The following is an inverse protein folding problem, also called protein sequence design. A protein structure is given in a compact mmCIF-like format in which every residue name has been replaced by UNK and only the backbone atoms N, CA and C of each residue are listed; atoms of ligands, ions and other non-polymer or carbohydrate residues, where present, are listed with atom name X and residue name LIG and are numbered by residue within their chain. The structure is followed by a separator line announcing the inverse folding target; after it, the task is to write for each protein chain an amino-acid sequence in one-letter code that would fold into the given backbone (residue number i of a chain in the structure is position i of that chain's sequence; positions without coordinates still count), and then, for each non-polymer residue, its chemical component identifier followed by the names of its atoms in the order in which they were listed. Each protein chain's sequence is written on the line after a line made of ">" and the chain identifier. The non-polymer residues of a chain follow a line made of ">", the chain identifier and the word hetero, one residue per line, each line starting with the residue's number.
data_IF_664906280692
#
_entry.id   IF_664906280692
#
_cell.length_a   1.000
_cell.length_b   1.000
_cell.length_c   1.000
_cell.angle_alpha   90.00
_cell.angle_beta   90.00
_cell.angle_gamma   90.00
#
_symmetry.space_group_name_H-M   'P 1'
#
loop_
_entity.id
_entity.type
_entity.pdbx_description
1 polymer ?
#
# COMPACT_ATOMS: atom_id res chain seq x y z
N UNK A 1 -5.48 22.98 8.10
CA UNK A 1 -4.24 20.86 7.42
C UNK A 1 -4.22 21.15 6.58
N UNK A 2 -2.93 20.94 6.72
CA UNK A 2 -1.89 20.75 5.28
C UNK A 2 -2.45 19.08 5.46
N UNK A 3 -2.10 18.78 3.97
CA UNK A 3 -2.19 16.82 3.84
C UNK A 3 -1.25 16.17 5.26
N UNK A 4 -0.09 17.00 5.59
CA UNK A 4 0.24 16.06 6.51
C UNK A 4 -0.89 16.15 8.48
N UNK A 5 -1.61 17.03 8.20
CA UNK A 5 -2.51 16.96 9.58
C UNK A 5 -3.84 16.16 9.58
N UNK A 6 -3.59 15.91 8.37
CA UNK A 6 -5.39 14.67 8.12
C UNK A 6 -4.67 13.54 8.54
N UNK A 7 -3.46 12.98 7.76
CA UNK A 7 -2.97 11.95 7.89
C UNK A 7 -2.03 11.59 9.23
N UNK A 8 -1.90 12.24 9.75
CA UNK A 8 -1.13 12.26 11.37
C UNK A 8 -2.52 12.23 12.09
N UNK A 9 -3.88 13.08 12.02
CA UNK A 9 -4.80 12.73 12.74
C UNK A 9 -5.65 11.02 12.59
N UNK A 10 -5.60 10.57 11.36
CA UNK A 10 -5.90 8.95 10.88
C UNK A 10 -5.04 8.32 11.41
N UNK A 11 -3.67 8.20 11.61
CA UNK A 11 -2.72 7.82 12.19
C UNK A 11 -2.73 7.56 13.62
N UNK A 12 -3.19 8.74 14.19
CA UNK A 12 -3.01 8.94 15.77
C UNK A 12 -4.79 8.16 16.13
N UNK A 13 -5.52 8.59 15.03
CA UNK A 13 -7.04 7.68 15.75
C UNK A 13 -6.38 6.17 15.13
N UNK A 14 -6.07 5.33 14.60
CA UNK A 14 -5.51 4.18 14.18
C UNK A 14 -4.97 3.62 15.49
N UNK A 15 -3.87 4.31 16.03
CA UNK A 15 -3.35 3.93 17.28
C UNK A 15 -4.13 3.98 18.37
N UNK A 16 -5.07 4.90 18.31
CA UNK A 16 -5.64 4.74 19.69
C UNK A 16 -6.59 3.67 19.34
N UNK A 17 -7.23 3.80 18.66
CA UNK A 17 -8.29 2.40 17.93
C UNK A 17 -7.33 0.86 18.75
N UNK A 18 -6.27 0.99 18.45
CA UNK A 18 -5.93 -0.69 18.04
C UNK A 18 -5.66 -1.15 19.92
N UNK A 19 -5.86 0.26 20.86
CA UNK A 19 -5.63 -0.13 22.14
C UNK A 19 -6.84 0.04 22.74
N UNK A 20 -7.76 0.10 22.13
CA UNK A 20 -9.38 0.06 22.81
C UNK A 20 -9.70 -1.81 23.16
N UNK A 21 -10.50 -1.61 24.71
CA UNK A 21 -10.65 -2.80 25.19
C UNK A 21 -12.16 -2.85 24.89
N UNK A 22 -12.99 -3.69 24.53
CA UNK A 22 -14.60 -3.85 24.80
C UNK A 22 -14.93 -3.14 25.74
N UNK A 23 -14.84 -2.77 26.85
CA UNK A 23 -15.46 -1.95 27.88
C UNK A 23 -15.33 -0.60 27.30
N UNK A 24 -14.11 -0.24 27.05
CA UNK A 24 -13.98 1.50 26.23
C UNK A 24 -14.97 1.03 25.24
N UNK A 25 -15.34 0.59 24.29
CA UNK A 25 -16.39 0.66 23.22
C UNK A 25 -17.70 0.43 23.68
N UNK A 26 -18.01 0.52 24.77
CA UNK A 26 -19.25 0.37 25.66
C UNK A 26 -19.56 1.87 26.60
N UNK A 27 -18.41 2.56 26.92
CA UNK A 27 -18.71 3.96 27.38
C UNK A 27 -19.58 4.70 26.56
N UNK A 28 -20.27 5.69 27.35
CA UNK A 28 -21.44 6.25 27.14
C UNK A 28 -20.77 7.73 26.27
N UNK A 29 -21.31 7.40 25.20
CA UNK A 29 -21.02 8.37 23.80
C UNK A 29 -21.78 9.15 23.46
N UNK A 30 -22.51 10.33 23.21
CA UNK A 30 -23.66 11.06 22.66
C UNK A 30 -23.08 11.56 21.58
N UNK A 31 -23.77 11.61 20.11
CA UNK A 31 -22.99 12.09 19.08
C UNK A 31 -24.41 12.30 18.35
N UNK A 32 -24.68 13.74 18.09
CA UNK A 32 -26.31 14.10 16.77
C UNK A 32 -27.19 13.36 17.72
N UNK A 33 -27.48 12.75 19.50
CA UNK A 33 -28.65 12.28 19.68
C UNK A 33 -28.51 10.95 19.26
N UNK A 34 -27.12 10.37 19.00
CA UNK A 34 -27.30 8.78 18.98
C UNK A 34 -26.44 8.73 19.83
N UNK A 35 -26.44 7.29 20.82
CA UNK A 35 -25.92 6.84 21.67
C UNK A 35 -25.94 5.20 21.78
N UNK A 36 -24.69 4.94 21.01
CA UNK A 36 -24.70 3.84 20.29
C UNK A 36 -23.42 3.36 21.07
N UNK A 37 -22.69 4.26 21.84
CA UNK A 37 -21.80 3.89 22.87
C UNK A 37 -20.36 4.30 21.85
N UNK A 38 -19.25 4.48 22.34
CA UNK A 38 -17.86 4.97 21.74
C UNK A 38 -17.56 3.93 20.75
N UNK A 39 -18.18 2.72 20.53
CA UNK A 39 -17.87 1.84 19.29
C UNK A 39 -18.37 2.46 17.67
N UNK A 40 -19.61 3.23 18.15
CA UNK A 40 -19.82 4.54 17.13
C UNK A 40 -19.11 5.04 16.00
N UNK A 41 -17.99 5.94 16.57
CA UNK A 41 -17.22 6.82 16.85
C UNK A 41 -16.39 6.09 15.37
N UNK A 42 -15.96 4.93 15.40
CA UNK A 42 -15.59 4.17 14.19
C UNK A 42 -16.15 4.30 12.77
N UNK A 43 -17.71 4.15 12.92
CA UNK A 43 -18.30 4.33 11.98
C UNK A 43 -18.42 5.56 11.75
N UNK A 44 -18.09 7.02 12.32
CA UNK A 44 -18.82 8.32 12.46
C UNK A 44 -17.45 8.32 11.60
N UNK A 45 -16.02 8.11 11.87
CA UNK A 45 -14.63 8.61 11.39
C UNK A 45 -14.57 7.80 9.94
N UNK A 46 -15.05 6.77 9.86
CA UNK A 46 -15.07 5.96 7.89
C UNK A 46 -16.27 7.09 7.58
N UNK A 47 -17.14 7.40 7.91
CA UNK A 47 -18.15 8.20 6.53
C UNK A 47 -18.09 9.67 6.43
N UNK A 48 -17.15 10.11 7.82
CA UNK A 48 -16.25 11.37 6.97
C UNK A 48 -15.06 11.58 6.42
N UNK A 49 -14.13 10.35 6.73
CA UNK A 49 -13.56 10.29 5.33
C UNK A 49 -14.10 9.63 3.89
N UNK A 50 -14.79 9.08 3.89
CA UNK A 50 -15.59 8.88 2.73
C UNK A 50 -16.33 9.91 1.86
N UNK A 51 -16.66 10.71 2.93
CA UNK A 51 -17.83 12.06 2.85
C UNK A 51 -16.58 12.95 2.01
N UNK A 52 -14.84 12.86 2.80
CA UNK A 52 -14.07 14.01 2.23
C UNK A 52 -13.40 13.26 1.34
N UNK A 53 -13.07 12.49 1.03
CA UNK A 53 -12.21 11.36 -0.24
C UNK A 53 -13.31 12.56 -1.07
N UNK A 54 -15.25 12.10 -1.24
CA UNK A 54 -16.22 12.54 -2.28
C UNK A 54 -15.56 14.09 -3.07
N UNK A 55 -15.72 14.65 -1.74
CA UNK A 55 -15.47 16.55 -1.91
C UNK A 55 -14.23 16.60 -2.55
N UNK A 56 -13.06 16.15 -1.99
CA UNK A 56 -11.72 16.10 -2.62
C UNK A 56 -11.93 15.98 -4.01
N UNK A 57 -12.08 14.86 -4.28
CA UNK A 57 -12.48 14.51 -5.68
C UNK A 57 -13.36 15.20 -6.36
N UNK A 58 -14.12 16.10 -6.20
CA UNK A 58 -15.53 16.32 -7.22
C UNK A 58 -14.72 18.21 -7.12
N UNK A 59 -13.99 18.48 -5.96
CA UNK A 59 -13.37 19.74 -6.14
C UNK A 59 -12.18 19.91 -7.22
N UNK A 60 -10.92 18.91 -7.30
CA UNK A 60 -10.34 18.32 -7.93
C UNK A 60 -10.68 18.16 -9.44
N UNK A 61 -11.71 18.20 -9.83
CA UNK A 61 -12.33 17.96 -11.24
C UNK A 61 -13.02 19.09 -11.31
N UNK A 62 -13.70 19.56 -10.43
CA UNK A 62 -14.06 21.55 -11.01
C UNK A 62 -12.92 22.52 -10.96
N UNK A 63 -11.79 22.16 -10.41
CA UNK A 63 -10.81 22.79 -10.28
C UNK A 63 -9.85 23.06 -11.83
N UNK A 64 -9.87 21.57 -12.55
CA UNK A 64 -9.59 20.98 -13.80
C UNK A 64 -7.91 20.34 -13.60
N UNK A 65 -8.39 19.84 -12.48
CA UNK A 65 -6.92 19.16 -12.12
C UNK A 65 -7.54 17.40 -11.64
N UNK A 66 -8.16 16.89 -12.65
CA UNK A 66 -8.93 15.57 -12.44
C UNK A 66 -7.54 14.15 -12.23
N UNK A 67 -7.47 13.19 -11.77
CA UNK A 67 -6.54 12.28 -11.56
C UNK A 67 -6.39 11.77 -12.70
N UNK A 68 -5.14 11.36 -12.77
CA UNK A 68 -5.24 10.85 -14.81
C UNK A 68 -5.11 8.98 -13.93
N UNK A 69 -5.02 8.12 -15.30
CA UNK A 69 -5.17 6.96 -14.90
C UNK A 69 -4.24 6.11 -14.26
N UNK A 70 -2.99 6.63 -14.29
CA UNK A 70 -1.75 6.01 -13.29
C UNK A 70 -2.09 6.52 -11.46
N UNK A 71 -2.71 7.70 -11.18
CA UNK A 71 -3.12 8.27 -10.25
C UNK A 71 -4.49 7.09 -9.71
N UNK A 72 -4.88 7.04 -10.28
CA UNK A 72 -6.30 6.05 -9.70
C UNK A 72 -5.67 4.70 -9.50
N UNK A 73 -5.13 4.00 -10.64
CA UNK A 73 -4.76 3.02 -10.23
C UNK A 73 -3.70 2.60 -9.05
N UNK A 74 -2.93 3.90 -8.78
CA UNK A 74 -1.93 3.77 -7.58
C UNK A 74 -2.99 4.59 -6.58
N UNK A 75 -4.25 4.62 -6.16
CA UNK A 75 -4.99 5.04 -5.22
C UNK A 75 -5.73 3.43 -5.20
N UNK A 76 -5.96 2.34 -5.84
CA UNK A 76 -6.43 1.30 -5.88
C UNK A 76 -5.42 0.36 -5.33
N UNK A 77 -4.26 0.48 -5.55
CA UNK A 77 -3.19 0.00 -5.21
C UNK A 77 -2.60 0.63 -3.38
N UNK A 78 -2.72 1.40 -3.30
CA UNK A 78 -2.58 1.92 -1.61
C UNK A 78 -3.62 1.47 -1.20
N UNK A 79 -5.20 1.67 -1.45
CA UNK A 79 -6.16 0.94 -0.79
C UNK A 79 -5.84 -0.54 -0.20
N UNK A 80 -5.62 -1.46 -1.49
CA UNK A 80 -4.87 -2.60 -1.42
C UNK A 80 -4.47 -2.76 0.15
N UNK A 81 -3.11 -2.27 -0.24
CA UNK A 81 -1.89 -1.86 0.93
C UNK A 81 -2.16 -1.73 2.32
N UNK A 82 -3.23 -0.55 2.27
CA UNK A 82 -3.85 -0.31 3.58
C UNK A 82 -4.85 -1.48 4.21
N UNK A 83 -5.73 -1.85 3.15
CA UNK A 83 -6.56 -3.29 3.61
C UNK A 83 -5.36 -4.38 4.12
N UNK A 84 -4.51 -4.95 3.60
CA UNK A 84 -3.42 -5.57 4.10
C UNK A 84 -2.36 -5.48 5.57
N UNK A 85 -2.25 -4.08 5.46
CA UNK A 85 -2.23 -3.67 7.03
C UNK A 85 -3.00 -4.27 7.81
N UNK A 86 -4.33 -3.48 7.88
CA UNK A 86 -5.40 -4.06 8.49
C UNK A 86 -5.53 -5.17 8.99
N UNK A 87 -5.29 -6.46 8.27
CA UNK A 87 -5.47 -8.00 8.59
C UNK A 87 -4.31 -8.07 8.86
N UNK A 88 -3.01 -7.32 9.28
CA UNK A 88 -2.13 -7.76 10.11
C UNK A 88 -1.95 -6.77 11.31
N UNK A 89 -3.33 -6.21 11.43
CA UNK A 89 -2.82 -5.97 13.05
C UNK A 89 -3.24 -6.65 14.21
N UNK A 90 -3.14 -6.69 15.29
CA UNK A 90 -2.97 -7.31 16.37
C UNK A 90 -3.80 -8.89 16.19
N UNK A 91 -3.36 -10.54 16.39
CA UNK A 91 -3.86 -11.53 16.31
C UNK A 91 -3.00 -12.56 15.16
N UNK A 92 -2.31 -11.30 14.32
CA UNK A 92 -1.23 -12.39 13.20
C UNK A 92 -0.06 -12.69 13.98
N UNK A 93 0.92 -12.18 14.16
CA UNK A 93 2.06 -12.45 15.33
C UNK A 93 2.13 -14.46 15.15
N UNK A 94 1.00 -14.72 16.61
CA UNK A 94 1.12 -16.07 16.84
C UNK A 94 1.25 -17.13 15.02
N UNK A 95 1.05 -16.67 14.40
CA UNK A 95 0.23 -17.41 12.89
C UNK A 95 0.91 -16.95 11.92
N UNK A 96 2.11 -16.06 11.96
CA UNK A 96 3.15 -15.60 11.00
C UNK A 96 3.92 -17.04 10.04
N UNK A 97 4.39 -17.36 11.11
CA UNK A 97 5.31 -18.85 10.17
C UNK A 97 4.30 -20.19 9.62
N UNK A 98 2.91 -20.08 10.26
CA UNK A 98 2.10 -21.24 10.54
C UNK A 98 1.54 -20.75 8.68
N UNK A 99 1.95 -22.12 8.29
CA UNK A 99 0.96 -22.21 7.31
C UNK A 99 -0.34 -22.47 7.14
N UNK A 100 -1.54 -22.58 6.51
CA UNK A 100 -2.99 -22.75 7.28
C UNK A 100 -3.21 -24.10 6.46
N UNK A 101 -2.76 -24.67 5.47
CA UNK A 101 -3.02 -26.03 5.18
C UNK A 101 -1.79 -26.50 4.17
N UNK A 102 -1.64 -27.42 4.05
CA UNK A 102 -0.56 -28.33 3.32
C UNK A 102 -0.59 -27.74 1.95
N UNK A 103 0.83 -27.36 1.96
CA UNK A 103 1.11 -26.63 -0.05
C UNK A 103 0.55 -25.20 0.04
N UNK A 104 0.43 -24.63 1.04
CA UNK A 104 -0.22 -23.14 1.08
C UNK A 104 1.18 -22.69 1.61
N UNK A 105 0.89 -21.07 1.87
CA UNK A 105 2.34 -20.36 2.31
C UNK A 105 2.38 -19.46 3.69
N UNK A 106 2.94 -19.12 4.59
CA UNK A 106 2.64 -18.90 5.65
C UNK A 106 2.14 -17.50 5.32
N UNK A 107 2.31 -16.62 6.16
CA UNK A 107 1.93 -15.21 6.49
C UNK A 107 3.95 -14.42 5.59
N UNK A 108 4.57 -14.98 6.80
CA UNK A 108 6.11 -14.67 6.36
C UNK A 108 6.17 -14.62 4.79
N UNK A 109 6.35 -15.87 4.22
CA UNK A 109 6.33 -16.15 3.13
C UNK A 109 5.29 -15.45 1.64
N UNK A 110 4.08 -14.90 2.12
CA UNK A 110 3.23 -14.50 1.81
C UNK A 110 3.62 -13.05 1.26
N UNK A 111 4.31 -12.15 2.24
CA UNK A 111 4.95 -10.32 2.52
C UNK A 111 6.23 -11.15 1.82
N UNK A 112 6.99 -11.68 2.08
CA UNK A 112 7.80 -11.84 1.23
C UNK A 112 7.90 -11.55 -0.46
N UNK A 113 6.66 -12.30 -1.13
CA UNK A 113 6.79 -12.62 -2.09
C UNK A 113 5.92 -10.94 -2.65
N UNK A 114 5.09 -10.47 -1.82
CA UNK A 114 4.32 -9.35 -2.03
C UNK A 114 5.76 -8.27 -1.90
N UNK A 115 6.24 -8.02 -1.53
CA UNK A 115 7.44 -7.03 -1.21
C UNK A 115 8.15 -7.23 -1.96
N UNK A 116 8.81 -8.50 -2.42
CA UNK A 116 9.85 -8.38 -3.67
C UNK A 116 9.18 -8.29 -4.99
N UNK A 117 7.95 -8.55 -4.76
CA UNK A 117 7.06 -8.31 -6.54
C UNK A 117 6.68 -7.14 -6.67
N UNK A 118 6.03 -6.08 -5.70
CA UNK A 118 6.23 -4.80 -5.49
C UNK A 118 6.96 -3.71 -5.94
N UNK A 119 8.35 -3.82 -5.63
CA UNK A 119 9.65 -3.46 -5.11
C UNK A 119 10.34 -3.63 -6.97
N UNK A 120 9.97 -5.14 -7.42
CA UNK A 120 10.67 -5.58 -9.18
C UNK A 120 9.78 -4.74 -9.66
N UNK A 121 8.31 -4.75 -9.69
CA UNK A 121 7.51 -3.60 -10.50
C UNK A 121 7.99 -2.62 -10.69
N UNK A 122 8.10 -1.73 -9.59
CA UNK A 122 8.67 -0.12 -9.86
C UNK A 122 9.67 -0.19 -10.36
N UNK A 123 10.45 -0.75 -10.18
CA UNK A 123 11.91 -0.81 -11.06
C UNK A 123 11.75 -1.48 -12.72
N UNK A 124 10.78 -2.51 -12.58
CA UNK A 124 10.21 -2.69 -14.54
C UNK A 124 9.55 -1.40 -14.76
N UNK A 125 8.81 -0.53 -14.44
CA UNK A 125 8.76 0.27 -15.26
C UNK A 125 9.60 1.43 -15.11
N UNK A 126 10.47 1.43 -14.30
CA UNK A 126 11.18 2.50 -14.70
C UNK A 126 12.27 1.90 -16.10
N UNK A 127 12.48 0.84 -15.88
CA UNK A 127 13.54 0.13 -16.41
C UNK A 127 13.04 0.34 -18.44
N UNK A 128 11.36 0.39 -18.06
CA UNK A 128 10.89 0.41 -19.95
C UNK A 128 10.59 2.03 -19.95
N UNK A 129 10.15 2.85 -19.20
CA UNK A 129 10.16 4.38 -19.04
C UNK A 129 12.34 4.82 -20.11
N UNK A 130 13.35 4.17 -19.43
CA UNK A 130 14.27 4.35 -19.67
C UNK A 130 14.51 3.88 -20.98
N UNK A 131 13.88 2.80 -21.63
CA UNK A 131 13.90 2.40 -23.15
C UNK A 131 13.50 3.30 -24.08
N UNK A 132 12.09 3.62 -23.71
CA UNK A 132 11.31 4.63 -24.23
C UNK A 132 11.82 5.98 -24.49
N UNK A 133 12.65 6.42 -23.58
CA UNK A 133 13.68 7.75 -23.70
C UNK A 133 14.83 7.59 -24.38
N UNK A 134 15.15 6.54 -24.53
CA UNK A 134 16.57 5.68 -25.57
C UNK A 134 15.98 5.68 -26.89
N UNK A 135 14.19 5.39 -27.07
CA UNK A 135 14.09 5.07 -28.72
C UNK A 135 14.30 3.41 -28.82
N UNK A 136 14.41 3.16 -27.87
CA UNK A 136 14.71 1.26 -27.65
C UNK A 136 13.71 -0.04 -27.79
N UNK A 137 13.20 -0.50 -28.31
CA UNK A 137 12.18 -1.35 -28.36
C UNK A 137 12.54 -1.99 -27.08
N UNK A 138 11.73 -2.63 -25.73
CA UNK A 138 12.09 -3.74 -24.61
C UNK A 138 11.89 -5.44 -25.53
N UNK A 139 13.31 -5.63 -25.19
CA UNK A 139 13.45 -7.23 -25.67
C UNK A 139 13.39 -8.25 -24.11
N UNK A 140 12.20 -8.95 -24.43
CA UNK A 140 12.01 -10.38 -23.31
C UNK A 140 12.96 -10.55 -22.77
N UNK A 141 14.21 -11.01 -23.22
CA UNK A 141 15.01 -11.40 -22.58
C UNK A 141 16.34 -10.29 -21.92
N UNK A 142 16.30 -9.64 -22.30
CA UNK A 142 17.01 -8.17 -22.05
C UNK A 142 16.12 -7.59 -20.29
N UNK A 143 14.68 -7.48 -20.57
CA UNK A 143 14.06 -7.30 -19.72
C UNK A 143 14.26 -8.68 -18.44
N UNK A 144 14.38 -9.56 -18.86
CA UNK A 144 14.87 -10.84 -17.91
C UNK A 144 16.01 -10.47 -17.23
N UNK A 145 17.33 -10.87 -17.84
CA UNK A 145 18.18 -10.24 -17.66
C UNK A 145 18.40 -8.99 -16.35
N UNK A 146 17.81 -7.91 -16.96
CA UNK A 146 17.74 -6.83 -15.93
C UNK A 146 16.81 -7.09 -14.52
N UNK A 147 16.23 -8.17 -14.89
CA UNK A 147 14.93 -8.42 -13.28
C UNK A 147 15.94 -9.54 -12.72
N UNK A 148 16.69 -10.21 -13.11
CA UNK A 148 17.68 -11.11 -12.77
C UNK A 148 18.82 -10.18 -12.09
N UNK A 149 19.36 -9.10 -12.58
CA UNK A 149 20.19 -8.38 -11.88
C UNK A 149 20.19 -7.63 -10.78
N UNK A 150 18.43 -6.91 -11.00
CA UNK A 150 18.00 -6.05 -10.09
C UNK A 150 18.29 -6.87 -8.91
N UNK A 151 17.45 -7.93 -8.65
CA UNK A 151 16.60 -8.99 -7.73
C UNK A 151 18.18 -9.05 -6.96
N UNK A 152 19.11 -9.46 -7.37
CA UNK A 152 20.64 -9.81 -6.76
C UNK A 152 20.81 -8.58 -5.58
N UNK A 153 20.40 -7.54 -6.07
CA UNK A 153 20.98 -6.22 -5.58
C UNK A 153 20.67 -5.94 -4.43
N UNK A 154 19.08 -6.93 -3.55
CA UNK A 154 18.38 -6.73 -3.06
C UNK A 154 17.96 -7.65 -2.18
N UNK A 155 17.79 -8.43 -2.94
CA UNK A 155 17.56 -10.25 -2.27
C UNK A 155 18.03 -10.48 -1.00
N UNK A 156 19.54 -10.39 -1.13
CA UNK A 156 20.20 -10.82 0.24
C UNK A 156 19.58 -9.90 1.39
N UNK A 157 19.67 -8.96 1.49
CA UNK A 157 19.25 -7.70 2.82
C UNK A 157 17.72 -8.31 2.80
N UNK A 158 17.31 -8.36 2.03
CA UNK A 158 15.33 -8.75 1.81
C UNK A 158 15.42 -9.94 2.76
N UNK A 159 15.99 -11.05 3.02
CA UNK A 159 16.51 -12.32 2.79
C UNK A 159 16.68 -12.26 5.08
N UNK A 160 17.52 -11.13 5.11
CA UNK A 160 17.96 -11.17 6.39
C UNK A 160 16.62 -10.18 7.16
N UNK A 161 16.26 -9.29 6.56
CA UNK A 161 15.05 -8.49 7.22
C UNK A 161 13.73 -9.79 7.01
N UNK A 162 13.70 -10.68 6.28
CA UNK A 162 12.59 -11.70 6.25
C UNK A 162 12.82 -12.62 7.46
N UNK A 163 14.10 -12.81 8.26
CA UNK A 163 14.10 -13.35 9.26
C UNK A 163 13.51 -12.70 10.51
N UNK A 164 13.34 -11.67 10.52
CA UNK A 164 13.32 -10.61 11.77
C UNK A 164 11.92 -10.89 12.12
N UNK A 165 11.61 -9.33 13.21
CA UNK A 165 10.00 -9.41 13.59
C UNK A 165 9.33 -9.27 12.33
N UNK A 166 7.56 -9.35 12.40
CA UNK A 166 6.96 -9.05 11.61
C UNK A 166 6.76 -7.07 11.73
N UNK A 167 7.50 -6.52 12.74
CA UNK A 167 7.25 -4.95 12.53
C UNK A 167 8.20 -4.61 11.96
N UNK A 168 9.45 -5.46 11.55
CA UNK A 168 10.22 -4.99 10.71
C UNK A 168 10.26 -5.61 9.28
N UNK A 169 9.61 -5.76 9.07
CA UNK A 169 9.13 -6.77 7.73
C UNK A 169 7.74 -5.81 7.11
N UNK A 170 7.38 -5.44 8.19
CA UNK A 170 6.02 -4.07 7.23
C UNK A 170 6.82 -2.54 7.68
N UNK A 171 7.65 -2.65 8.02
CA UNK A 171 8.34 -1.55 8.12
C UNK A 171 9.69 -1.21 6.56
N UNK A 172 9.76 -2.14 5.93
CA UNK A 172 10.24 -2.62 4.90
C UNK A 172 9.49 -2.09 3.53
N UNK A 173 8.15 -2.76 3.87
CA UNK A 173 6.94 -3.17 3.47
C UNK A 173 6.80 -1.68 2.84
N UNK A 174 6.29 -0.41 3.82
CA UNK A 174 5.82 0.49 4.15
C UNK A 174 7.44 1.23 3.68
N UNK A 175 8.61 1.21 3.37
CA UNK A 175 9.19 2.05 2.93
C UNK A 175 9.47 1.68 1.09
N UNK A 176 9.29 0.67 0.76
CA UNK A 176 9.34 0.26 -0.50
C UNK A 176 7.88 1.08 -1.19
N UNK A 177 6.58 0.76 -0.64
CA UNK A 177 5.15 0.96 -0.57
C UNK A 177 5.66 2.72 -1.19
N UNK A 178 5.88 3.44 -0.25
CA UNK A 178 5.77 4.78 -0.70
C UNK A 178 6.48 5.21 -1.17
N UNK A 179 8.10 4.35 -1.30
CA UNK A 179 8.84 4.83 -2.56
C UNK A 179 8.01 4.76 -3.48
N UNK A 180 7.89 3.49 -3.86
CA UNK A 180 6.98 3.35 -5.60
C UNK A 180 5.68 4.29 -5.68
N UNK A 181 4.75 4.64 -4.82
CA UNK A 181 4.27 5.59 -4.91
C UNK A 181 4.31 6.55 -5.36
N UNK A 182 5.35 7.76 -4.38
CA UNK A 182 6.12 8.93 -4.74
C UNK A 182 6.55 8.94 -6.33
N UNK A 183 7.58 7.70 -6.57
CA UNK A 183 7.88 7.89 -7.98
C UNK A 183 7.07 7.46 -9.23
N UNK A 184 5.86 6.89 -8.96
CA UNK A 184 5.26 6.55 -9.96
C UNK A 184 4.27 7.42 -9.95
N UNK A 185 3.69 8.37 -8.82
CA UNK A 185 2.59 9.47 -8.87
C UNK A 185 2.80 10.56 -10.17
N UNK A 186 3.96 10.42 -10.68
CA UNK A 186 4.01 11.33 -11.87
C UNK A 186 3.75 10.85 -13.32
N UNK A 187 3.63 9.91 -13.03
CA UNK A 187 3.29 8.75 -14.54
C UNK A 187 2.13 9.85 -15.44
N UNK A 188 2.23 9.92 -16.71
CA UNK A 188 1.20 10.04 -17.77
C UNK A 188 0.35 8.89 -17.45
N UNK A 189 -0.85 9.28 -18.40
CA UNK A 189 -1.61 8.45 -19.18
C UNK A 189 -1.15 7.64 -20.79
N UNK A 190 0.13 8.45 -21.49
CA UNK A 190 0.94 7.88 -22.46
C UNK A 190 2.01 7.36 -22.00
N UNK A 191 2.81 7.04 -20.64
CA UNK A 191 3.51 6.51 -20.66
C UNK A 191 3.18 4.94 -19.31
N UNK A 192 1.34 5.08 -19.34
CA UNK A 192 1.35 3.42 -18.84
C UNK A 192 0.85 3.03 -20.14
N UNK A 193 0.36 3.36 -21.09
CA UNK A 193 0.28 2.93 -22.19
C UNK A 193 1.10 2.13 -22.71
N UNK A 194 2.85 1.88 -22.43
CA UNK A 194 4.04 1.30 -22.94
C UNK A 194 3.91 -0.10 -22.46
N UNK A 195 4.53 -0.67 -23.32
CA UNK A 195 4.40 -2.39 -23.18
C UNK A 195 5.11 -2.38 -22.14
N UNK A 196 4.81 -3.44 -20.96
CA UNK A 196 6.12 -3.81 -20.29
C UNK A 196 5.93 -5.45 -20.13
N UNK A 197 7.02 -6.03 -20.68
CA UNK A 197 7.01 -7.26 -20.86
C UNK A 197 7.67 -8.11 -19.31
N UNK A 198 6.60 -8.59 -18.41
CA UNK A 198 7.22 -9.53 -17.01
C UNK A 198 6.53 -10.60 -16.89
N UNK A 199 5.70 -11.01 -17.67
CA UNK A 199 4.89 -12.29 -17.46
C UNK A 199 5.55 -13.17 -19.68
N UNK A 200 5.21 -12.24 -20.10
CA UNK A 200 4.97 -12.59 -21.87
C UNK A 200 5.87 -11.45 -22.27
#
# INVERSE_FOLDING_TARGET
>A
MTQSDLAQAVESFALLAQNLRDEDLDRPWDWHGHNEGARFLFFRVYEELRALQTQVFTRRISQGLPLNSAQELLASQHQAYWQLQAVLLNGTAPYFDQAPSPGEWAIRETLRHIIRTEQVFVALVHYHLDLERRGVSPAFDETRAFLKEYRAQFDHQHQVTMQSSLEDILALFSEIHYHGLADLCQLSDQQLDLPSFFWE
#
